data_IF_697761268713
#
_entry.id   IF_697761268713
#
_cell.length_a   1.000
_cell.length_b   1.000
_cell.length_c   1.000
_cell.angle_alpha   90.00
_cell.angle_beta   90.00
_cell.angle_gamma   90.00
#
_symmetry.space_group_name_H-M   'P 1'
#
loop_
_entity.id
_entity.type
_entity.pdbx_description
1 polymer ?
#
# COMPACT_ATOMS: atom_id res chain seq x y z
N UNK A 1 -15.54 -26.67 12.83
CA UNK A 1 -15.31 -26.39 11.70
C UNK A 1 -14.71 -24.90 11.45
N UNK A 2 -14.32 -24.05 10.64
CA UNK A 2 -13.97 -22.51 10.47
C UNK A 2 -14.78 -21.85 10.26
N UNK A 3 -15.10 -20.31 10.64
CA UNK A 3 -16.30 -19.38 10.51
C UNK A 3 -15.84 -18.54 9.82
N UNK A 4 -17.14 -17.94 9.39
CA UNK A 4 -16.59 -16.52 8.51
C UNK A 4 -16.18 -15.62 9.58
N UNK A 5 -15.83 -14.26 9.19
CA UNK A 5 -15.79 -13.60 10.96
C UNK A 5 -15.99 -12.26 10.02
N UNK A 6 -17.15 -11.42 10.77
CA UNK A 6 -17.91 -10.40 10.00
C UNK A 6 -16.67 -9.35 11.26
N UNK A 7 -16.02 -8.36 10.26
CA UNK A 7 -15.34 -7.75 10.69
C UNK A 7 -16.28 -6.11 10.60
N UNK A 8 -17.31 -5.39 11.57
CA UNK A 8 -17.82 -4.56 11.56
C UNK A 8 -17.19 -2.93 11.04
N UNK A 9 -17.78 -2.59 10.70
CA UNK A 9 -17.21 -0.93 9.96
C UNK A 9 -15.94 -0.90 9.64
N UNK A 10 -15.35 -1.81 9.88
CA UNK A 10 -13.57 -2.24 8.89
C UNK A 10 -12.85 -0.82 9.54
N UNK A 11 -13.12 -0.06 10.43
CA UNK A 11 -12.74 0.52 11.55
C UNK A 11 -12.98 0.43 13.13
N UNK A 12 -11.55 0.70 13.77
CA UNK A 12 -12.03 0.89 15.43
C UNK A 12 -12.41 2.10 15.78
N UNK A 13 -13.93 2.49 16.01
CA UNK A 13 -14.25 4.32 16.13
C UNK A 13 -13.61 5.15 17.08
N UNK A 14 -12.97 3.98 18.24
CA UNK A 14 -11.77 4.46 19.03
C UNK A 14 -10.48 4.67 19.37
N UNK A 15 -9.94 4.16 17.60
CA UNK A 15 -8.34 3.67 17.41
C UNK A 15 -7.82 5.06 16.62
N UNK A 16 -6.76 5.66 16.84
CA UNK A 16 -5.85 6.61 15.92
C UNK A 16 -5.68 5.54 15.00
N UNK A 17 -5.46 6.47 13.73
CA UNK A 17 -4.78 6.12 12.45
C UNK A 17 -3.20 6.18 13.12
N UNK A 18 -2.28 4.83 12.63
CA UNK A 18 -1.22 4.71 13.08
C UNK A 18 -0.48 5.70 12.52
N UNK A 19 0.75 6.09 12.21
CA UNK A 19 1.75 7.02 11.59
C UNK A 19 3.11 6.51 11.55
N UNK A 20 2.94 5.37 10.51
CA UNK A 20 4.57 4.35 10.46
C UNK A 20 5.84 4.78 9.65
N UNK A 21 6.55 5.00 9.66
CA UNK A 21 7.95 5.64 9.52
C UNK A 21 9.40 4.79 9.03
N UNK A 22 9.32 3.75 9.89
CA UNK A 22 10.38 3.26 9.45
C UNK A 22 10.15 2.48 7.64
N UNK A 23 9.30 1.90 7.30
CA UNK A 23 9.19 1.38 5.48
C UNK A 23 8.50 2.24 4.74
N UNK A 24 8.39 4.15 5.21
CA UNK A 24 7.44 4.93 4.29
C UNK A 24 8.77 5.85 4.08
N UNK A 25 8.64 6.55 2.78
CA UNK A 25 9.19 7.82 2.75
C UNK A 25 7.45 8.64 2.70
N UNK A 26 7.77 10.08 3.41
CA UNK A 26 6.52 11.02 3.57
C UNK A 26 5.61 10.53 4.78
N UNK A 27 4.70 10.91 4.88
CA UNK A 27 3.55 11.14 5.92
C UNK A 27 2.48 9.87 5.31
N UNK A 28 2.32 8.76 6.32
CA UNK A 28 1.08 7.96 6.11
C UNK A 28 0.39 7.41 6.78
N UNK A 29 -0.66 7.30 6.59
CA UNK A 29 -1.90 6.82 7.77
C UNK A 29 -2.39 5.64 7.21
N UNK A 30 -2.22 4.81 8.60
CA UNK A 30 -2.27 3.31 8.73
C UNK A 30 -3.58 2.53 9.64
N UNK A 31 -4.43 2.49 8.77
CA UNK A 31 -5.95 2.14 9.90
C UNK A 31 -6.31 0.55 9.89
N UNK A 32 -5.51 -0.10 10.22
CA UNK A 32 -5.70 -1.42 10.34
C UNK A 32 -6.97 -2.29 10.32
N UNK A 33 -7.53 -3.27 10.03
CA UNK A 33 -8.54 -3.95 9.88
C UNK A 33 -8.55 -5.36 10.37
N UNK A 34 -7.61 -6.32 9.80
CA UNK A 34 -7.28 -7.27 10.25
C UNK A 34 -5.60 -8.02 10.24
N UNK A 35 -5.06 -8.38 11.19
CA UNK A 35 -3.31 -8.78 10.88
C UNK A 35 -4.16 -10.24 11.34
N UNK A 36 -2.78 -11.16 10.21
CA UNK A 36 -2.98 -12.48 11.21
C UNK A 36 -1.75 -12.79 10.35
N UNK A 37 -1.43 -14.25 10.49
CA UNK A 37 0.64 -14.70 9.77
C UNK A 37 0.11 -15.10 8.19
N UNK A 38 -0.99 -15.15 7.94
CA UNK A 38 -1.22 -15.25 6.38
C UNK A 38 -1.96 -14.58 5.45
N UNK A 39 -2.82 -13.17 6.09
CA UNK A 39 -3.12 -12.13 5.84
C UNK A 39 -3.07 -10.62 6.61
N UNK A 40 -2.89 -10.01 6.15
CA UNK A 40 -2.55 -8.19 5.98
C UNK A 40 -3.37 -7.64 5.38
N UNK A 41 -4.59 -6.58 6.24
CA UNK A 41 -5.58 -6.39 5.91
C UNK A 41 -5.92 -4.52 6.70
N UNK A 42 -5.76 -3.57 5.45
CA UNK A 42 -5.93 -2.14 6.13
C UNK A 42 -6.34 -1.25 4.84
N UNK A 43 -6.58 -0.12 5.60
CA UNK A 43 -6.71 1.11 4.40
C UNK A 43 -5.63 2.01 4.55
N UNK A 44 -5.16 2.50 4.20
CA UNK A 44 -4.13 2.68 3.84
C UNK A 44 -4.26 4.51 3.39
N UNK A 45 -3.83 5.84 3.71
CA UNK A 45 -3.44 7.51 3.07
C UNK A 45 -2.51 7.60 3.26
N UNK A 46 -1.90 7.80 2.08
CA UNK A 46 -0.56 8.51 1.75
C UNK A 46 -0.82 10.09 1.44
N UNK A 47 -0.14 11.17 1.92
CA UNK A 47 -0.10 12.21 1.67
C UNK A 47 0.94 12.64 0.30
N UNK A 48 0.65 13.68 -0.48
CA UNK A 48 1.05 13.81 -1.52
C UNK A 48 3.13 13.77 -1.27
N UNK A 49 3.79 12.76 -2.28
CA UNK A 49 4.76 11.99 -2.44
C UNK A 49 5.35 11.26 -1.41
N UNK A 50 4.08 10.95 -0.96
CA UNK A 50 4.71 10.06 0.37
C UNK A 50 4.63 8.04 -0.51
N UNK A 51 4.96 7.33 0.33
CA UNK A 51 5.24 5.79 -0.77
C UNK A 51 5.73 4.99 0.33
N UNK A 52 5.50 3.77 0.06
CA UNK A 52 6.59 2.80 0.77
C UNK A 52 7.76 2.71 0.47
N UNK A 53 8.51 1.86 1.27
CA UNK A 53 9.70 1.16 0.78
C UNK A 53 9.33 0.50 -0.63
N UNK A 54 10.92 -0.03 -1.31
CA UNK A 54 10.93 -1.00 -1.64
C UNK A 54 10.36 -2.49 -0.87
N UNK A 55 9.13 -3.17 -1.47
CA UNK A 55 8.63 -4.74 -0.24
C UNK A 55 8.61 -5.82 -1.27
N UNK A 56 8.41 -7.11 -0.61
CA UNK A 56 7.78 -8.37 -1.31
C UNK A 56 6.62 -9.09 -0.38
N UNK A 57 5.88 -9.07 -1.09
CA UNK A 57 4.74 -9.98 -0.31
C UNK A 57 5.03 -11.63 -0.77
N UNK A 58 5.20 -12.29 0.03
CA UNK A 58 5.37 -14.13 -0.05
C UNK A 58 4.24 -14.33 -1.06
N UNK A 59 3.20 -14.18 -0.56
CA UNK A 59 1.69 -14.81 -1.02
C UNK A 59 1.01 -13.57 -2.12
N UNK A 60 1.80 -12.72 -2.89
CA UNK A 60 1.04 -11.15 -2.95
C UNK A 60 0.53 -10.11 -2.57
N UNK A 61 -0.21 -9.08 -3.27
CA UNK A 61 -0.82 -8.35 -2.41
C UNK A 61 -1.82 -7.70 -3.43
N UNK A 62 -3.16 -7.55 -3.01
CA UNK A 62 -4.45 -6.69 -3.65
C UNK A 62 -4.33 -5.34 -3.34
N UNK A 63 -4.30 -4.61 -3.99
CA UNK A 63 -4.57 -2.93 -3.83
C UNK A 63 -5.65 -2.58 -4.52
N UNK A 64 -7.02 -2.18 -3.41
CA UNK A 64 -7.93 -1.21 -4.67
C UNK A 64 -7.63 0.73 -4.14
N UNK A 65 -7.74 1.05 -5.10
CA UNK A 65 -7.40 2.91 -4.70
C UNK A 65 -8.87 3.51 -4.57
N UNK A 66 -8.94 3.74 -3.62
CA UNK A 66 -10.31 4.81 -3.23
C UNK A 66 -10.88 5.69 -2.84
N UNK A 67 -9.29 6.62 -3.02
CA UNK A 67 -9.41 8.14 -3.07
C UNK A 67 -8.15 8.59 -3.87
N UNK A 68 -7.97 9.34 -4.81
CA UNK A 68 -6.99 10.56 -5.04
C UNK A 68 -6.31 9.43 -5.98
N UNK A 69 -5.15 10.11 -5.98
CA UNK A 69 -4.45 9.59 -7.10
C UNK A 69 -2.96 8.86 -6.80
N UNK A 70 -1.97 8.53 -7.05
CA UNK A 70 -0.71 7.37 -7.41
C UNK A 70 -0.41 7.26 -7.64
N UNK A 71 0.54 6.20 -7.54
CA UNK A 71 1.31 5.22 -8.63
C UNK A 71 2.05 4.22 -8.25
N UNK A 72 2.48 3.15 -8.66
CA UNK A 72 2.94 1.57 -8.20
C UNK A 72 4.11 1.76 -9.39
N UNK A 73 5.07 0.85 -8.88
CA UNK A 73 6.56 0.86 -10.00
C UNK A 73 6.83 -1.23 -9.45
N UNK A 74 6.91 -2.02 -10.26
CA UNK A 74 7.81 -3.34 -9.90
C UNK A 74 9.44 -3.11 -10.08
N UNK A 75 10.13 -3.21 -9.28
CA UNK A 75 11.01 -3.20 -9.71
C UNK A 75 12.05 -3.87 -10.80
N UNK A 76 12.67 -2.41 -11.47
CA UNK A 76 13.08 -2.53 -12.78
C UNK A 76 12.12 -2.28 -13.60
N UNK A 77 11.28 -1.71 -13.53
CA UNK A 77 10.43 -1.36 -13.91
C UNK A 77 9.97 0.40 -14.00
N UNK A 78 8.79 0.82 -15.03
CA UNK A 78 8.82 2.31 -14.60
C UNK A 78 7.66 2.39 -14.33
N UNK A 79 7.12 3.61 -13.11
CA UNK A 79 5.94 4.07 -12.38
C UNK A 79 5.01 3.96 -13.49
N UNK A 80 3.55 3.46 -12.79
CA UNK A 80 2.37 3.20 -13.12
C UNK A 80 1.68 4.14 -12.69
N UNK A 81 0.98 5.28 -13.47
CA UNK A 81 -0.44 5.68 -12.66
C UNK A 81 -1.33 4.60 -11.52
N UNK A 82 -1.95 5.41 -10.73
CA UNK A 82 -2.96 4.92 -10.30
C UNK A 82 -3.86 5.86 -10.00
N UNK A 83 -5.43 5.51 -10.43
CA UNK A 83 -6.49 6.12 -10.29
C UNK A 83 -7.11 5.76 -9.45
N UNK A 84 -8.70 6.33 -8.96
CA UNK A 84 -9.39 6.32 -7.83
C UNK A 84 -10.56 5.42 -8.41
N UNK A 85 -10.40 4.30 -8.23
CA UNK A 85 -11.25 2.70 -8.43
C UNK A 85 -10.23 1.38 -9.25
N UNK A 86 -9.15 1.87 -9.43
CA UNK A 86 -8.15 0.83 -9.84
C UNK A 86 -8.05 -0.18 -8.95
N UNK A 87 -7.63 -1.06 -9.27
CA UNK A 87 -8.01 -2.60 -8.78
C UNK A 87 -5.94 -3.25 -8.94
N UNK A 88 -5.18 -3.28 -8.53
CA UNK A 88 -3.73 -3.71 -8.66
C UNK A 88 -3.54 -4.87 -8.07
N UNK A 89 -3.62 -5.91 -8.77
CA UNK A 89 -3.03 -7.36 -8.05
C UNK A 89 -1.28 -7.17 -8.50
N UNK A 90 -0.50 -7.60 -7.53
CA UNK A 90 0.98 -7.96 -7.65
C UNK A 90 1.45 -9.34 -6.81
N UNK A 91 1.57 -10.48 -8.21
CA UNK A 91 1.77 -11.62 -7.40
C UNK A 91 2.59 -11.81 -6.80
N UNK A 92 2.79 -13.17 -5.98
CA UNK A 92 3.88 -13.18 -5.14
C UNK A 92 5.33 -13.36 -5.73
N UNK A 93 6.38 -12.72 -4.77
CA UNK A 93 7.43 -12.36 -5.25
C UNK A 93 8.00 -11.32 -5.99
N UNK A 94 6.70 -10.50 -6.30
CA UNK A 94 6.85 -9.21 -7.04
C UNK A 94 7.52 -8.45 -6.25
N UNK A 95 8.49 -7.66 -6.46
CA UNK A 95 9.15 -6.49 -5.43
C UNK A 95 8.87 -5.42 -6.12
N UNK A 96 8.27 -4.44 -5.23
CA UNK A 96 7.41 -3.08 -5.59
C UNK A 96 6.88 -2.04 -4.80
N UNK A 97 6.79 -1.05 -5.12
CA UNK A 97 6.22 0.27 -4.28
C UNK A 97 5.20 0.89 -4.88
N UNK A 98 4.40 1.59 -3.69
CA UNK A 98 3.22 2.58 -4.12
C UNK A 98 3.44 3.69 -3.26
N UNK A 99 2.27 4.61 -3.61
CA UNK A 99 2.39 5.13 -2.91
C UNK A 99 1.30 6.57 -4.02
N UNK A 100 0.65 7.74 -2.61
CA UNK A 100 0.72 8.79 -4.05
C UNK A 100 1.21 9.80 -4.89
N UNK A 101 0.61 10.50 -5.48
CA UNK A 101 1.49 11.61 -6.63
C UNK A 101 1.91 13.03 -5.80
N UNK A 102 2.34 13.85 -6.93
CA UNK A 102 3.16 15.21 -6.30
C UNK A 102 1.55 16.26 -5.07
N UNK A 103 0.36 16.12 -5.90
CA UNK A 103 -0.23 16.91 -5.67
C UNK A 103 -1.59 16.57 -5.22
N UNK A 104 -2.06 14.97 -4.97
CA UNK A 104 -2.94 14.31 -4.43
C UNK A 104 -2.27 13.55 -3.65
N UNK A 105 -3.36 13.28 -2.55
CA UNK A 105 -3.58 12.26 -1.15
C UNK A 105 -3.81 11.19 -2.13
N UNK A 106 -3.43 9.70 -1.90
CA UNK A 106 -3.91 8.42 -2.27
C UNK A 106 -4.70 7.51 -1.26
N UNK A 107 -5.74 7.23 -1.70
CA UNK A 107 -6.21 5.96 -0.09
C UNK A 107 -6.24 5.13 -0.61
N UNK A 108 -6.11 3.77 -0.25
CA UNK A 108 -6.22 2.50 -0.69
C UNK A 108 -6.74 1.73 -0.01
N UNK A 109 -7.85 0.59 -0.13
CA UNK A 109 -7.43 -0.57 0.76
C UNK A 109 -6.55 -1.53 -0.09
N UNK A 110 -5.93 -2.13 1.00
CA UNK A 110 -5.13 -3.11 0.51
C UNK A 110 -5.22 -4.51 1.14
N UNK A 111 -5.17 -5.84 0.79
CA UNK A 111 -4.57 -6.81 1.10
C UNK A 111 -3.21 -7.87 0.70
N UNK A 112 -2.45 -7.88 1.79
CA UNK A 112 -1.36 -8.51 2.03
C UNK A 112 -1.71 -9.82 2.13
N UNK A 113 -0.67 -10.74 1.59
CA UNK A 113 -1.14 -12.24 1.76
C UNK A 113 0.36 -12.82 2.34
N UNK A 114 0.68 -13.40 3.14
CA UNK A 114 1.82 -14.00 3.75
C UNK A 114 2.86 -12.96 4.40
N UNK A 115 3.98 -13.05 4.55
CA UNK A 115 4.96 -12.42 4.82
C UNK A 115 5.34 -11.36 4.22
N UNK A 116 5.20 -9.96 4.63
CA UNK A 116 5.87 -9.06 3.92
C UNK A 116 7.31 -8.43 4.09
N UNK A 117 8.56 -8.95 3.48
CA UNK A 117 9.33 -8.53 2.90
C UNK A 117 10.27 -7.01 2.76
N UNK A 118 10.54 -6.48 3.45
CA UNK A 118 10.83 -4.33 3.36
C UNK A 118 12.86 -4.64 2.76
N UNK A 119 12.86 -3.94 1.47
CA UNK A 119 14.04 -4.02 1.30
C UNK A 119 14.53 -2.01 1.71
N UNK A 120 15.37 -1.16 0.37
CA UNK A 120 15.51 0.15 0.67
C UNK A 120 14.45 0.80 0.30
N UNK A 121 14.85 2.01 1.01
CA UNK A 121 13.74 3.21 0.42
C UNK A 121 14.04 3.62 -1.11
N UNK A 122 12.92 4.06 -1.63
CA UNK A 122 12.59 4.38 -3.09
C UNK A 122 13.46 5.81 -3.05
N UNK A 123 14.14 6.26 -3.82
CA UNK A 123 15.23 7.31 -3.65
C UNK A 123 14.22 8.19 -4.61
N UNK A 124 14.87 9.45 -4.53
CA UNK A 124 14.00 10.63 -5.28
C UNK A 124 14.38 9.99 -6.83
N UNK A 125 15.07 9.83 -7.75
CA UNK A 125 15.44 9.52 -8.82
C UNK A 125 14.16 8.87 -9.16
N UNK A 126 14.18 7.39 -8.49
CA UNK A 126 13.00 6.42 -8.62
C UNK A 126 12.23 6.65 -8.95
N UNK A 127 11.33 7.74 -7.88
CA UNK A 127 10.43 7.99 -7.71
C UNK A 127 9.58 8.94 -8.99
N UNK A 128 10.54 9.68 -9.27
CA UNK A 128 10.47 10.60 -10.61
C UNK A 128 10.77 10.18 -11.57
N UNK A 129 10.90 9.02 -11.39
CA UNK A 129 10.97 8.54 -13.22
C UNK A 129 9.84 7.84 -13.97
N UNK A 130 9.00 8.83 -13.55
CA UNK A 130 7.16 8.64 -13.79
C UNK A 130 7.16 8.23 -15.56
N UNK A 131 6.02 6.97 -15.64
CA UNK A 131 6.00 6.71 -17.11
C UNK A 131 5.21 7.99 -17.25
N UNK A 132 4.71 8.32 -18.68
CA UNK A 132 3.37 9.12 -19.16
C UNK A 132 2.14 8.58 -18.59
#
# INVERSE_FOLDING_TARGET
MPESIIIPSAHKPDAKSAKPTATFTGDVYLDPIHFASDASIANVTFTPCARTYWHTHENGQMIKVVAGNGWICDKGGVPRRLNTGDVVWAPAGTTHWHGADEESVMTHFVVGLGKTVWHEAVNEEEYKSKGE
#
